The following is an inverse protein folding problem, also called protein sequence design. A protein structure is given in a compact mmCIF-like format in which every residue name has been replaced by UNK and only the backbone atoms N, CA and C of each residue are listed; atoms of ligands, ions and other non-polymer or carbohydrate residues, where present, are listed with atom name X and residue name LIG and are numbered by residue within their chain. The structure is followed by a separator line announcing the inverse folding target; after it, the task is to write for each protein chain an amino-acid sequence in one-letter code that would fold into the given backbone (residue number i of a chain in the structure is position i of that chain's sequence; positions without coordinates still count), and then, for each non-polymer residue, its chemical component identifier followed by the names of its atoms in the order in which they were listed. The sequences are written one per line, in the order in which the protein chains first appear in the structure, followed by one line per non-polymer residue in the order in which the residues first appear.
data_IF_933620184159
#
_entry.id   IF_933620184159
#
_cell.length_a   1.000
_cell.length_b   1.000
_cell.length_c   1.000
_cell.angle_alpha   90.00
_cell.angle_beta   90.00
_cell.angle_gamma   90.00
#
_symmetry.space_group_name_H-M   'P 1'
#
loop_
_entity.id
_entity.type
_entity.pdbx_description
1 polymer ?
#
# COMPACT_ATOMS: atom_id res chain seq x y z
N UNK A 1 -1.05 -13.33 -7.85
CA UNK A 1 -0.88 -12.36 -8.44
C UNK A 1 -2.30 -11.32 -7.94
N UNK A 2 -1.88 -10.55 -7.05
CA UNK A 2 -3.09 -9.74 -6.29
C UNK A 2 -3.10 -8.68 -6.99
N UNK A 3 -4.27 -8.38 -7.56
CA UNK A 3 -4.68 -7.35 -8.13
C UNK A 3 -5.58 -5.90 -7.73
N UNK A 4 -5.19 -5.23 -8.08
CA UNK A 4 -6.46 -3.52 -7.82
C UNK A 4 -6.39 -2.74 -8.70
N UNK A 5 -7.21 -1.76 -8.55
CA UNK A 5 -7.62 -0.99 -10.08
C UNK A 5 -7.49 0.94 -8.93
N UNK A 6 -6.81 1.31 -8.55
CA UNK A 6 -7.36 2.71 -8.32
C UNK A 6 -7.18 3.66 -9.49
N UNK A 7 -7.96 4.27 -9.70
CA UNK A 7 -7.90 5.23 -10.82
C UNK A 7 -7.90 7.10 -10.27
N UNK A 8 -6.99 8.27 -11.02
CA UNK A 8 -6.92 8.79 -10.50
C UNK A 8 -8.47 9.90 -10.15
N UNK A 9 -8.74 10.78 -9.44
CA UNK A 9 -9.92 11.40 -9.43
C UNK A 9 -11.09 11.76 -10.41
N UNK A 10 -9.95 11.99 -11.66
CA UNK A 10 -10.38 12.71 -13.38
C UNK A 10 -11.05 11.31 -13.54
N UNK A 11 -11.16 10.12 -13.51
CA UNK A 11 -11.64 8.93 -14.07
C UNK A 11 -12.49 8.83 -13.55
N UNK A 12 -12.87 9.17 -12.07
CA UNK A 12 -14.04 8.49 -11.44
C UNK A 12 -15.32 9.80 -12.10
N UNK A 13 -15.29 10.66 -12.47
CA UNK A 13 -16.38 11.69 -12.94
C UNK A 13 -16.72 10.79 -14.05
N UNK A 14 -16.64 9.72 -15.17
CA UNK A 14 -16.33 9.69 -16.48
C UNK A 14 -16.37 7.94 -16.36
N UNK A 15 -15.51 7.10 -16.03
CA UNK A 15 -15.78 5.76 -15.46
C UNK A 15 -15.50 5.09 -14.31
N UNK A 16 -16.32 3.85 -14.52
CA UNK A 16 -16.02 3.45 -13.11
C UNK A 16 -15.97 1.71 -13.68
N UNK A 17 -15.72 0.21 -12.56
CA UNK A 17 -15.83 -0.39 -13.19
C UNK A 17 -14.55 -1.36 -13.43
N UNK A 18 -13.41 -0.10 -13.50
CA UNK A 18 -12.51 -1.11 -14.31
C UNK A 18 -12.07 -2.02 -13.96
N UNK A 19 -11.69 -3.28 -14.94
CA UNK A 19 -11.14 -4.30 -14.44
C UNK A 19 -10.13 -5.04 -15.70
N UNK A 20 -8.82 -5.00 -15.30
CA UNK A 20 -7.54 -5.02 -16.36
C UNK A 20 -7.07 -6.07 -15.33
N UNK A 21 -6.54 -7.06 -16.69
CA UNK A 21 -6.04 -8.46 -16.45
C UNK A 21 -4.64 -8.94 -17.19
N UNK A 22 -3.62 -9.56 -17.26
CA UNK A 22 -2.58 -9.50 -18.14
C UNK A 22 -1.81 -8.84 -17.31
N UNK A 23 -1.90 -7.72 -16.58
CA UNK A 23 -0.78 -6.76 -16.36
C UNK A 23 0.18 -7.49 -15.36
N UNK A 24 1.77 -7.08 -15.56
CA UNK A 24 3.05 -7.34 -14.90
C UNK A 24 3.79 -6.15 -15.16
N UNK A 25 5.25 -6.29 -14.47
CA UNK A 25 6.34 -5.65 -14.90
C UNK A 25 6.65 -4.80 -16.01
N UNK A 26 6.57 -5.81 -17.39
CA UNK A 26 6.88 -5.63 -18.71
C UNK A 26 5.99 -4.35 -19.09
N UNK A 27 4.70 -4.54 -19.06
CA UNK A 27 3.61 -4.01 -19.33
C UNK A 27 2.70 -2.94 -18.67
N UNK A 28 3.77 -2.16 -17.78
CA UNK A 28 3.15 -1.36 -16.74
C UNK A 28 4.81 -0.46 -16.32
N UNK A 29 4.20 0.63 -15.96
CA UNK A 29 5.68 1.34 -15.30
C UNK A 29 5.24 1.38 -13.83
N UNK A 30 6.02 0.58 -13.54
CA UNK A 30 5.44 0.06 -12.06
C UNK A 30 4.40 -0.35 -11.45
N UNK A 31 3.41 -0.80 -12.07
CA UNK A 31 1.90 -0.63 -11.53
C UNK A 31 0.93 0.41 -11.85
N UNK A 32 1.90 1.20 -12.95
CA UNK A 32 1.32 2.48 -13.43
C UNK A 32 0.66 2.12 -15.01
N UNK A 33 -0.46 2.42 -15.11
CA UNK A 33 -0.53 2.39 -16.93
C UNK A 33 -1.37 4.00 -17.04
N UNK A 34 -0.90 4.25 -18.27
CA UNK A 34 -1.12 6.03 -18.68
C UNK A 34 -2.67 5.61 -19.51
N UNK A 35 -3.57 6.64 -19.44
CA UNK A 35 -4.85 6.75 -20.01
C UNK A 35 -4.57 7.64 -21.31
N UNK A 36 -5.40 7.44 -22.15
CA UNK A 36 -5.43 8.78 -22.68
C UNK A 36 -6.85 8.35 -23.65
N UNK A 37 -8.00 9.29 -23.47
CA UNK A 37 -9.12 9.17 -23.62
C UNK A 37 -9.30 9.66 -24.98
N UNK A 38 -10.05 9.37 -26.16
CA UNK A 38 -10.22 10.69 -27.13
C UNK A 38 -11.85 10.61 -27.76
N UNK A 39 -12.51 11.36 -27.71
CA UNK A 39 -13.94 11.51 -28.37
C UNK A 39 -13.93 12.19 -29.66
N UNK A 40 -14.70 10.74 -30.53
CA UNK A 40 -14.87 11.24 -31.97
C UNK A 40 -16.01 10.86 -32.13
N UNK A 41 -17.10 11.76 -32.70
CA UNK A 41 -18.22 11.71 -33.06
C UNK A 41 -19.20 10.74 -32.36
N UNK A 42 -19.30 11.26 -30.62
CA UNK A 42 -19.97 10.35 -30.35
C UNK A 42 -19.48 9.03 -29.85
N UNK A 43 -18.36 8.20 -30.38
CA UNK A 43 -17.40 7.57 -29.91
C UNK A 43 -15.90 7.55 -28.84
N UNK A 44 -15.76 7.26 -27.87
CA UNK A 44 -14.41 7.55 -26.83
C UNK A 44 -13.93 6.06 -27.13
N UNK A 45 -12.41 6.39 -28.00
CA UNK A 45 -11.45 5.63 -27.40
C UNK A 45 -10.88 5.99 -26.26
N UNK A 46 -9.96 4.09 -25.52
CA UNK A 46 -9.52 5.03 -24.84
C UNK A 46 -7.92 4.07 -24.67
N UNK A 47 -6.94 4.23 -24.81
CA UNK A 47 -5.51 3.49 -24.52
C UNK A 47 -4.70 3.57 -23.69
N UNK A 48 -4.46 2.75 -23.42
CA UNK A 48 -3.26 2.07 -21.75
C UNK A 48 -2.14 2.19 -21.84
N UNK A 49 -1.42 3.06 -21.83
CA UNK A 49 0.20 2.54 -22.05
C UNK A 49 1.18 2.58 -20.84
N UNK A 50 2.13 1.51 -20.99
CA UNK A 50 3.10 1.61 -20.09
C UNK A 50 4.45 2.42 -20.01
N UNK A 51 3.93 3.60 -20.33
CA UNK A 51 5.19 4.85 -20.51
C UNK A 51 4.65 6.11 -19.82
N UNK A 52 4.59 7.24 -19.36
CA UNK A 52 4.49 8.52 -19.23
C UNK A 52 4.46 9.25 -21.23
N UNK A 53 5.08 8.83 -21.83
CA UNK A 53 4.82 9.70 -22.95
C UNK A 53 4.29 9.43 -23.97
N UNK A 54 3.24 8.05 -23.88
CA UNK A 54 2.52 7.42 -24.71
C UNK A 54 2.73 7.25 -25.91
N UNK A 55 3.70 6.76 -26.44
CA UNK A 55 4.01 6.75 -27.50
C UNK A 55 3.65 5.13 -28.27
N UNK A 56 3.23 5.30 -29.39
CA UNK A 56 2.69 4.14 -30.31
C UNK A 56 3.32 2.77 -29.63
N UNK A 57 4.62 2.89 -29.47
CA UNK A 57 5.11 1.38 -29.16
C UNK A 57 4.77 0.99 -27.72
N UNK A 58 4.69 1.94 -26.80
CA UNK A 58 4.02 1.87 -25.40
C UNK A 58 2.54 1.50 -25.32
N UNK A 59 2.15 1.62 -25.79
CA UNK A 59 0.52 1.12 -25.87
C UNK A 59 0.22 -0.58 -25.87
N UNK A 60 -0.23 -0.98 -24.73
CA UNK A 60 -0.46 -2.11 -24.24
C UNK A 60 -1.69 -2.02 -24.33
N UNK A 61 -3.03 -1.66 -23.94
CA UNK A 61 -4.01 -1.98 -24.44
C UNK A 61 -5.43 -0.69 -25.25
N UNK A 62 -6.10 -1.13 -25.91
CA UNK A 62 -7.08 0.02 -26.42
C UNK A 62 -8.10 -0.75 -26.55
N UNK A 63 -9.70 0.21 -26.70
CA UNK A 63 -11.17 0.23 -26.93
C UNK A 63 -11.63 1.02 -27.33
N UNK A 64 -12.80 1.16 -27.77
CA UNK A 64 -13.64 1.91 -28.14
C UNK A 64 -14.91 2.10 -28.14
N UNK A 65 -16.31 2.56 -27.88
CA UNK A 65 -17.19 2.46 -27.64
C UNK A 65 -18.27 3.94 -27.52
N UNK A 66 -19.09 3.35 -27.15
CA UNK A 66 -20.19 5.25 -26.69
C UNK A 66 -20.33 4.51 -25.31
N UNK A 67 -21.23 5.62 -24.47
CA UNK A 67 -21.11 5.31 -23.11
C UNK A 67 -22.01 3.47 -22.76
N UNK A 68 -21.52 3.13 -21.96
CA UNK A 68 -21.31 1.77 -21.48
C UNK A 68 -20.36 0.82 -21.17
N UNK A 69 -19.92 -0.47 -21.31
CA UNK A 69 -19.42 -1.28 -21.30
C UNK A 69 -18.40 -1.13 -22.60
N UNK A 70 -16.97 -0.56 -22.30
CA UNK A 70 -15.79 -0.88 -23.34
C UNK A 70 -14.78 -1.69 -23.19
N UNK A 71 -14.67 -3.04 -23.98
CA UNK A 71 -14.03 -4.01 -23.64
C UNK A 71 -12.96 -3.28 -24.40
N UNK A 72 -11.14 -3.86 -23.49
CA UNK A 72 -9.93 -3.24 -23.66
C UNK A 72 -8.88 -4.50 -24.42
N UNK A 73 -8.82 -4.39 -26.04
CA UNK A 73 -8.02 -5.40 -26.31
C UNK A 73 -6.91 -5.64 -26.09
N UNK A 74 -5.76 -6.09 -25.93
CA UNK A 74 -4.12 -6.07 -25.91
C UNK A 74 -4.00 -5.18 -27.18
N UNK A 75 -2.83 -4.66 -27.04
CA UNK A 75 -2.02 -3.88 -28.50
C UNK A 75 -0.06 -4.47 -27.68
N UNK A 76 0.21 -4.93 -28.84
CA UNK A 76 1.90 -4.82 -29.16
C UNK A 76 2.32 -6.39 -28.03
N UNK A 77 1.08 -7.20 -28.43
CA UNK A 77 1.52 -8.57 -27.76
C UNK A 77 1.78 -8.50 -26.05
N UNK A 78 0.93 -7.22 -25.54
CA UNK A 78 1.20 -7.27 -23.87
C UNK A 78 0.46 -8.14 -22.82
N UNK A 79 -0.15 -8.84 -23.61
CA UNK A 79 -1.05 -9.44 -22.58
C UNK A 79 -1.78 -9.23 -21.90
N UNK A 80 -1.94 -7.89 -21.69
CA UNK A 80 -2.95 -6.65 -21.14
C UNK A 80 -4.58 -6.68 -22.14
N UNK A 81 -5.44 -7.00 -21.28
CA UNK A 81 -6.97 -6.50 -21.67
C UNK A 81 -7.98 -6.59 -20.41
N UNK A 82 -8.96 -5.86 -20.39
CA UNK A 82 -9.92 -5.61 -19.72
C UNK A 82 -10.93 -5.40 -20.04
N UNK A 83 -11.98 -4.32 -19.23
CA UNK A 83 -12.82 -3.69 -19.71
C UNK A 83 -13.16 -2.51 -18.57
N UNK A 84 -14.27 -1.55 -18.71
CA UNK A 84 -14.65 -0.44 -18.59
C UNK A 84 -15.92 -0.08 -18.49
N UNK A 85 -16.81 0.10 -17.86
CA UNK A 85 -17.75 1.00 -17.90
C UNK A 85 -17.37 2.44 -18.00
N UNK A 86 -17.35 3.37 -19.24
CA UNK A 86 -17.82 4.46 -19.42
C UNK A 86 -19.14 5.03 -19.03
N UNK A 87 -19.41 6.11 -18.05
CA UNK A 87 -20.48 6.83 -17.80
C UNK A 87 -20.29 8.07 -18.57
N UNK A 88 -19.60 8.59 -19.21
CA UNK A 88 -19.29 10.33 -19.84
C UNK A 88 -18.62 10.11 -21.13
N UNK A 89 -18.54 11.22 -22.02
CA UNK A 89 -17.99 10.79 -23.40
C UNK A 89 -16.38 12.14 -23.15
N UNK A 90 -15.71 12.11 -22.59
CA UNK A 90 -14.32 12.68 -21.91
C UNK A 90 -13.37 12.51 -23.29
N UNK A 91 -12.78 13.59 -23.56
CA UNK A 91 -11.51 13.77 -23.82
C UNK A 91 -10.12 14.70 -23.37
N UNK A 92 -9.59 13.90 -22.52
CA UNK A 92 -8.14 13.86 -22.00
C UNK A 92 -6.83 13.05 -21.54
N UNK A 93 -5.85 12.93 -21.18
CA UNK A 93 -4.99 12.41 -20.43
C UNK A 93 -5.12 12.13 -19.14
N UNK A 94 -5.18 10.40 -18.70
CA UNK A 94 -5.15 10.34 -17.00
C UNK A 94 -4.18 9.47 -16.80
N UNK A 95 -3.94 8.60 -15.54
CA UNK A 95 -3.30 7.87 -15.09
C UNK A 95 -4.03 7.14 -14.20
N UNK A 96 -4.05 5.33 -14.44
CA UNK A 96 -4.56 4.89 -13.92
C UNK A 96 -3.64 3.85 -12.73
N UNK A 97 -3.78 3.53 -12.04
CA UNK A 97 -2.70 2.86 -11.16
C UNK A 97 -3.35 1.15 -10.59
N UNK A 98 -2.59 0.14 -11.43
CA UNK A 98 -2.78 -1.01 -11.53
C UNK A 98 -1.80 -1.38 -10.63
N UNK A 99 -2.18 -1.77 -9.35
CA UNK A 99 -1.47 -2.50 -8.56
C UNK A 99 -1.40 -3.41 -8.59
N UNK A 100 -0.28 -4.38 -8.39
CA UNK A 100 -0.49 -5.74 -8.60
C UNK A 100 1.16 -6.24 -7.35
N UNK A 101 1.32 -7.29 -7.11
CA UNK A 101 2.07 -7.69 -6.75
C UNK A 101 2.53 -9.34 -6.72
N UNK A 102 3.68 -9.70 -7.38
CA UNK A 102 3.90 -11.33 -7.45
C UNK A 102 4.42 -11.95 -6.85
N UNK A 103 4.38 -13.16 -6.18
CA UNK A 103 5.37 -13.65 -4.90
C UNK A 103 6.65 -13.43 -5.25
N UNK A 104 7.21 -12.96 -5.91
CA UNK A 104 8.84 -12.57 -6.06
C UNK A 104 8.84 -10.83 -5.56
N UNK A 105 7.75 -10.17 -5.61
CA UNK A 105 7.73 -8.79 -5.37
C UNK A 105 7.60 -8.72 -3.77
N UNK A 106 7.05 -9.69 -2.92
CA UNK A 106 6.45 -10.23 -1.66
C UNK A 106 7.90 -10.63 -0.98
N UNK A 107 8.66 -11.37 -1.71
CA UNK A 107 9.55 -11.65 -1.17
C UNK A 107 10.65 -10.36 -1.16
N UNK A 108 11.13 -9.73 -1.99
CA UNK A 108 11.76 -8.80 -2.23
C UNK A 108 11.61 -7.59 -0.94
N UNK A 109 9.90 -7.96 -0.57
CA UNK A 109 9.33 -6.72 0.60
C UNK A 109 10.02 -7.62 1.66
N UNK A 110 9.84 -8.56 1.73
CA UNK A 110 9.97 -9.10 3.27
C UNK A 110 11.73 -9.04 3.44
N UNK A 111 12.36 -8.87 2.45
CA UNK A 111 13.76 -8.79 2.75
C UNK A 111 14.10 -7.10 2.51
N UNK A 112 12.94 -6.23 1.91
CA UNK A 112 13.65 -4.85 2.64
C UNK A 112 12.41 -4.26 3.54
N UNK A 113 11.84 -4.90 4.34
CA UNK A 113 10.79 -4.31 4.61
C UNK A 113 11.02 -3.60 5.85
N UNK A 114 12.36 -2.95 6.00
CA UNK A 114 12.84 -1.69 7.02
C UNK A 114 13.04 -0.17 6.09
N UNK A 115 13.40 -0.50 5.06
CA UNK A 115 14.05 0.50 4.26
C UNK A 115 12.24 1.26 3.48
N UNK A 116 11.31 0.30 3.09
CA UNK A 116 10.10 0.81 2.91
C UNK A 116 9.67 1.94 3.58
N UNK A 117 9.83 1.59 5.12
CA UNK A 117 9.50 2.82 6.21
C UNK A 117 10.28 4.02 6.44
N UNK A 118 11.64 3.45 6.06
CA UNK A 118 12.70 4.88 6.23
C UNK A 118 12.93 5.87 5.12
N UNK A 119 11.57 5.36 3.71
CA UNK A 119 11.63 5.93 2.79
C UNK A 119 10.44 6.55 2.28
N UNK A 120 9.73 6.73 3.47
CA UNK A 120 8.19 7.42 3.54
C UNK A 120 7.05 6.63 2.98
N UNK A 121 7.24 5.30 2.56
CA UNK A 121 5.81 4.50 1.80
C UNK A 121 6.09 4.30 0.81
N UNK A 122 6.89 4.76 -0.15
CA UNK A 122 7.16 4.30 -1.80
C UNK A 122 7.01 3.19 -1.98
N UNK A 123 5.95 2.65 -2.72
CA UNK A 123 5.93 1.21 -3.16
C UNK A 123 6.04 1.24 -5.11
N UNK A 124 7.23 0.68 -5.61
CA UNK A 124 7.46 1.40 -7.11
C UNK A 124 7.24 2.68 -7.78
N UNK A 125 8.00 3.12 -6.96
CA UNK A 125 8.30 4.72 -7.29
C UNK A 125 6.96 5.95 -6.81
N UNK A 126 5.61 5.37 -6.39
CA UNK A 126 4.38 6.56 -5.61
C UNK A 126 3.35 5.74 -4.81
N UNK A 127 2.52 7.01 -4.44
CA UNK A 127 1.91 6.78 -3.28
C UNK A 127 0.77 5.80 -3.31
N UNK A 128 0.57 4.84 -2.32
CA UNK A 128 -0.49 3.69 -1.91
C UNK A 128 -0.26 2.70 -0.73
N UNK A 129 0.99 2.47 -0.24
CA UNK A 129 1.21 1.92 1.09
C UNK A 129 1.82 2.77 2.09
N UNK A 130 1.75 4.31 1.58
CA UNK A 130 1.81 5.43 2.62
C UNK A 130 0.49 5.48 3.57
N UNK A 131 -0.55 5.16 3.17
CA UNK A 131 -2.40 5.02 3.42
C UNK A 131 -2.05 3.53 4.57
N UNK A 132 -1.73 2.43 3.92
CA UNK A 132 -1.23 1.58 4.97
C UNK A 132 -0.26 1.37 6.10
N UNK A 133 0.76 2.16 5.94
CA UNK A 133 1.69 2.23 6.58
C UNK A 133 1.18 3.44 7.48
N UNK A 134 0.62 4.55 7.25
CA UNK A 134 0.36 5.46 8.09
C UNK A 134 -1.07 5.08 9.47
N UNK A 135 -2.15 3.86 8.58
CA UNK A 135 -2.93 3.75 9.17
C UNK A 135 -2.22 2.44 10.26
N UNK A 136 -1.00 1.55 9.73
CA UNK A 136 -0.10 0.55 10.76
C UNK A 136 0.67 1.49 11.94
N UNK A 137 1.06 2.71 11.69
CA UNK A 137 1.62 3.16 12.46
C UNK A 137 0.67 3.70 13.66
N UNK A 138 -0.31 4.56 12.88
CA UNK A 138 -1.31 4.60 13.58
C UNK A 138 -2.09 3.59 15.18
N UNK A 139 -2.77 2.65 13.97
CA UNK A 139 -2.48 1.59 14.87
C UNK A 139 -1.66 1.25 16.24
N UNK A 140 -0.35 0.78 15.21
CA UNK A 140 1.00 0.59 16.57
C UNK A 140 1.03 1.40 17.68
N UNK A 141 0.73 2.94 17.52
CA UNK A 141 1.14 4.29 17.81
C UNK A 141 0.21 3.78 19.60
N UNK A 142 -0.98 3.73 19.00
CA UNK A 142 -2.16 3.21 19.96
C UNK A 142 -1.98 1.95 20.86
N UNK A 143 -1.85 1.22 20.34
CA UNK A 143 -1.49 -0.45 20.95
C UNK A 143 -0.19 0.14 22.28
N UNK A 144 0.62 0.99 21.36
CA UNK A 144 1.79 1.24 22.51
C UNK A 144 1.27 2.12 23.93
N UNK A 145 0.57 3.22 23.62
CA UNK A 145 0.19 4.11 24.37
C UNK A 145 -0.66 3.60 25.40
N UNK A 146 -2.13 2.97 24.69
CA UNK A 146 -2.64 1.59 25.42
C UNK A 146 -1.78 0.33 26.33
N UNK A 147 -0.76 0.41 25.94
CA UNK A 147 0.05 -0.70 26.96
C UNK A 147 0.61 0.11 28.23
N UNK A 148 1.12 1.54 27.64
CA UNK A 148 1.89 2.22 28.64
C UNK A 148 0.87 2.39 29.78
N UNK A 149 -0.65 2.91 29.51
CA UNK A 149 -1.85 3.25 30.37
C UNK A 149 -1.76 2.36 31.17
N UNK A 150 -1.89 1.08 30.70
CA UNK A 150 -1.85 -0.34 31.30
C UNK A 150 -1.23 -0.31 32.80
N UNK A 151 0.06 -0.13 32.44
CA UNK A 151 1.21 -0.35 33.66
C UNK A 151 1.27 0.80 34.52
N UNK A 152 0.41 1.49 34.22
CA UNK A 152 -0.21 2.80 35.44
C UNK A 152 0.27 4.41 35.20
N UNK A 153 0.42 4.36 33.71
CA UNK A 153 1.31 5.77 33.53
C UNK A 153 -0.31 6.65 33.28
N UNK A 154 -0.98 6.58 33.42
CA UNK A 154 -2.12 7.08 33.22
C UNK A 154 -2.02 8.83 33.06
N UNK A 155 -1.52 9.21 33.27
CA UNK A 155 -0.90 10.91 33.46
C UNK A 155 -0.32 11.18 32.44
N UNK A 156 0.62 10.42 31.38
CA UNK A 156 1.33 10.74 30.14
C UNK A 156 0.68 11.41 28.99
N UNK A 157 0.31 12.03 28.47
CA UNK A 157 -0.99 12.55 27.34
C UNK A 157 0.01 11.62 25.78
N UNK A 158 -0.98 11.58 25.06
CA UNK A 158 -0.28 10.31 23.67
C UNK A 158 1.51 11.11 23.12
N UNK A 159 1.30 12.71 22.80
CA UNK A 159 2.05 13.51 22.51
C UNK A 159 3.33 13.02 22.97
N UNK A 160 2.94 13.31 24.22
CA UNK A 160 4.92 12.93 25.42
C UNK A 160 5.18 11.25 25.41
N UNK A 161 4.02 10.32 25.41
CA UNK A 161 4.54 9.01 25.17
C UNK A 161 5.42 8.79 23.93
N UNK A 162 4.91 9.04 22.79
CA UNK A 162 4.98 8.99 21.14
C UNK A 162 6.50 9.56 21.00
N UNK A 163 6.57 11.12 21.68
CA UNK A 163 7.95 11.79 21.31
C UNK A 163 9.20 11.50 22.32
N UNK A 164 8.95 10.58 23.54
CA UNK A 164 9.71 9.71 24.73
C UNK A 164 9.96 8.83 23.97
N UNK A 165 9.54 7.79 22.98
CA UNK A 165 9.79 6.88 22.18
C UNK A 165 11.03 6.70 21.49
N UNK A 166 12.89 6.46 21.92
CA UNK A 166 13.82 7.05 21.66
C UNK A 166 14.01 5.84 20.34
N UNK A 167 13.45 4.63 20.54
CA UNK A 167 13.44 4.17 18.86
C UNK A 167 12.54 3.72 18.03
N UNK A 168 12.40 4.37 17.52
CA UNK A 168 11.39 4.19 16.30
C UNK A 168 12.13 3.19 15.47
N UNK A 169 13.62 3.05 15.06
CA UNK A 169 13.94 1.95 14.39
C UNK A 169 13.04 0.28 14.75
N UNK A 170 13.08 0.06 16.10
CA UNK A 170 12.41 -1.08 16.76
C UNK A 170 11.39 -1.54 16.47
N UNK A 171 10.45 -0.36 16.09
CA UNK A 171 9.05 -0.10 15.80
C UNK A 171 8.74 -0.38 14.52
N UNK A 172 10.04 -0.31 13.46
CA UNK A 172 9.56 -0.20 11.99
C UNK A 172 9.32 -1.39 11.50
N UNK A 173 9.65 -2.83 11.98
CA UNK A 173 9.90 -4.10 11.60
C UNK A 173 7.99 -4.82 11.92
N UNK A 174 7.57 -4.72 13.29
CA UNK A 174 6.02 -4.57 13.45
C UNK A 174 4.95 -3.47 12.29
N UNK A 175 5.42 -2.55 12.59
CA UNK A 175 4.80 -1.49 11.84
C UNK A 175 4.13 -2.41 10.24
N UNK A 176 5.85 -2.39 9.94
CA UNK A 176 5.54 -3.14 8.52
C UNK A 176 4.71 -3.85 8.30
N UNK A 177 5.07 -5.11 9.66
CA UNK A 177 4.26 -6.30 9.12
C UNK A 177 3.02 -6.05 9.39
N UNK A 178 2.65 -4.87 10.36
CA UNK A 178 0.70 -4.71 10.24
C UNK A 178 0.60 -4.10 8.76
N UNK A 179 1.62 -3.43 8.46
CA UNK A 179 1.38 -2.38 7.07
C UNK A 179 0.89 -3.56 5.89
N UNK A 180 1.42 -4.65 6.28
CA UNK A 180 1.19 -5.44 4.94
C UNK A 180 -0.04 -6.08 5.09
N UNK A 181 -0.07 -6.45 6.66
CA UNK A 181 -1.61 -7.46 6.77
C UNK A 181 -2.76 -6.58 6.71
N UNK A 182 -2.80 -5.38 6.58
CA UNK A 182 -3.92 -4.50 6.13
C UNK A 182 -3.99 -4.17 4.91
N UNK A 183 -2.77 -4.47 4.02
CA UNK A 183 -2.88 -4.09 2.53
C UNK A 183 -3.57 -5.57 2.56
N UNK A 184 -3.31 -7.03 2.68
CA UNK A 184 -3.84 -8.05 2.00
C UNK A 184 -4.98 -8.05 3.25
N UNK A 185 -6.30 -7.57 3.86
CA UNK A 185 -6.91 -7.55 4.35
C UNK A 185 -7.69 -7.00 3.38
N UNK A 186 -7.06 -5.55 2.87
CA UNK A 186 -7.95 -5.02 1.75
C UNK A 186 -8.23 -6.06 0.78
N UNK A 187 -6.96 -6.56 0.61
CA UNK A 187 -6.90 -7.35 -1.15
C UNK A 187 -7.99 -8.67 -0.86
N UNK A 188 -8.04 -9.33 0.00
CA UNK A 188 -9.15 -10.09 0.62
C UNK A 188 -10.42 -9.72 0.57
N UNK A 189 -11.02 -8.31 0.39
CA UNK A 189 -12.43 -8.14 0.18
C UNK A 189 -12.84 -8.70 -1.09
N UNK A 190 -11.94 -8.93 -2.12
CA UNK A 190 -12.55 -10.27 -3.09
C UNK A 190 -12.41 -12.08 -2.97
N UNK A 191 -12.76 -12.46 -3.51
CA UNK A 191 -13.12 -13.82 -3.46
C UNK A 191 -11.55 -14.82 -3.60
N UNK A 192 -10.21 -14.01 -2.86
CA UNK A 192 -9.14 -15.01 -3.08
C UNK A 192 -8.71 -14.71 -1.69
N UNK A 193 -8.48 -16.74 -1.85
CA UNK A 193 -8.05 -17.39 -0.36
C UNK A 193 -6.24 -16.63 -0.27
N UNK A 194 -6.00 -16.69 -1.03
CA UNK A 194 -4.41 -16.25 -0.77
C UNK A 194 -4.24 -15.16 0.11
N UNK A 195 -4.61 -14.03 -0.36
CA UNK A 195 -4.41 -12.50 0.09
C UNK A 195 -5.31 -12.81 1.84
N UNK A 196 -5.98 -13.57 2.10
CA UNK A 196 -6.49 -13.79 3.12
C UNK A 196 -5.73 -14.83 4.12
N UNK A 197 -4.73 -15.51 3.61
CA UNK A 197 -3.77 -16.47 4.11
C UNK A 197 -2.67 -15.55 4.57
N UNK A 198 -1.89 -14.53 3.50
CA UNK A 198 -0.68 -13.55 3.21
C UNK A 198 -1.37 -12.42 4.88
N UNK A 199 -2.40 -12.00 4.79
CA UNK A 199 -2.93 -11.20 6.12
C UNK A 199 -3.10 -11.87 7.29
N UNK A 200 -3.48 -13.00 7.03
CA UNK A 200 -3.50 -13.55 8.45
C UNK A 200 -2.00 -14.10 8.66
N UNK A 201 -1.12 -14.27 8.10
CA UNK A 201 0.64 -14.71 8.28
C UNK A 201 0.95 -13.28 8.98
N UNK A 202 1.04 -12.22 8.28
CA UNK A 202 1.56 -11.20 8.48
C UNK A 202 0.86 -10.56 9.67
N UNK A 203 -0.24 -10.46 10.23
CA UNK A 203 -0.75 -10.40 11.58
C UNK A 203 -0.20 -11.34 12.75
N UNK A 204 -0.04 -12.37 12.13
CA UNK A 204 0.74 -13.35 13.28
C UNK A 204 2.15 -13.13 13.68
N UNK A 205 2.93 -12.26 12.43
CA UNK A 205 4.24 -12.05 12.16
C UNK A 205 3.89 -10.66 13.72
N UNK A 206 3.55 -9.88 13.10
CA UNK A 206 3.44 -8.59 14.01
C UNK A 206 2.88 -8.84 15.75
N UNK A 207 1.98 -9.69 15.96
CA UNK A 207 1.51 -10.07 17.23
C UNK A 207 2.63 -10.51 17.73
N UNK A 208 3.68 -11.68 17.02
CA UNK A 208 4.86 -12.16 17.89
C UNK A 208 5.90 -11.56 18.22
N UNK A 209 5.68 -10.07 17.42
CA UNK A 209 6.60 -9.35 17.04
C UNK A 209 6.78 -8.28 17.94
N UNK A 210 5.54 -7.68 18.62
CA UNK A 210 4.71 -6.94 19.81
C UNK A 210 4.53 -7.76 20.89
N UNK A 211 4.28 -9.50 20.78
CA UNK A 211 4.70 -9.79 22.11
C UNK A 211 6.60 -9.79 22.92
N UNK A 212 6.47 -9.82 22.31
CA UNK A 212 8.25 -9.83 22.01
C UNK A 212 8.70 -8.62 22.77
N UNK A 213 8.35 -7.49 22.19
CA UNK A 213 8.81 -6.37 22.39
C UNK A 213 8.79 -5.95 24.15
N UNK A 214 10.01 -5.54 24.62
CA UNK A 214 9.48 -5.18 26.48
C UNK A 214 9.86 -3.65 26.42
N UNK A 215 8.93 -3.33 27.31
CA UNK A 215 8.79 -1.83 27.52
C UNK A 215 9.90 -1.31 28.72
N UNK A 216 10.93 -0.74 28.58
CA UNK A 216 11.85 -0.46 29.76
C UNK A 216 11.55 0.99 29.80
N UNK A 217 11.38 1.46 31.22
CA UNK A 217 10.99 2.99 31.66
C UNK A 217 12.00 2.73 32.29
N UNK A 218 13.10 4.31 31.82
CA UNK A 218 13.95 4.83 32.37
C UNK A 218 13.66 6.31 32.99
N UNK A 219 13.68 5.91 34.63
CA UNK A 219 13.16 7.36 35.51
C UNK A 219 14.54 8.06 35.73
N UNK A 220 14.78 9.18 34.45
CA UNK A 220 16.48 9.70 35.00
C UNK A 220 15.46 10.75 36.00
N UNK A 221 16.43 11.47 37.48
CA UNK A 221 15.70 11.79 38.26
C UNK A 221 15.30 13.29 38.13
N UNK A 222 15.16 13.57 37.01
CA UNK A 222 15.35 14.95 37.31
C UNK A 222 14.06 15.15 36.08
N UNK A 223 12.52 14.32 36.94
CA UNK A 223 11.23 14.44 35.96
C UNK A 223 10.75 14.31 35.10
N UNK A 224 11.57 13.71 33.81
CA UNK A 224 11.71 13.26 32.47
C UNK A 224 11.79 11.80 32.46
N UNK A 225 10.45 11.40 32.13
CA UNK A 225 10.63 9.39 31.65
C UNK A 225 10.89 9.34 30.47
N UNK A 226 12.20 8.48 29.99
CA UNK A 226 12.17 8.16 29.34
C UNK A 226 11.90 6.62 28.22
N UNK A 227 11.59 6.17 27.67
CA UNK A 227 11.07 5.33 27.47
C UNK A 227 12.23 4.94 25.88
N UNK A 228 12.25 3.20 26.38
CA UNK A 228 13.07 2.75 25.39
C UNK A 228 12.19 1.50 25.39
N UNK A 229 12.18 0.86 24.19
CA UNK A 229 10.94 -0.15 23.47
C UNK A 229 12.19 -1.01 22.76
N UNK A 230 12.14 -2.18 23.98
CA UNK A 230 13.45 -3.01 23.31
C UNK A 230 12.78 -4.36 22.82
N UNK A 231 13.47 -5.50 21.98
CA UNK A 231 12.82 -6.48 21.21
C UNK A 231 14.14 -7.32 21.61
N UNK A 232 13.61 -8.74 22.06
CA UNK A 232 14.74 -9.75 22.49
C UNK A 232 14.51 -10.12 23.94
N UNK A 233 16.10 -11.15 24.53
CA UNK A 233 16.56 -10.93 25.54
C UNK A 233 17.28 -9.75 26.16
N UNK A 234 16.64 -8.99 26.97
CA UNK A 234 16.64 -7.87 27.34
C UNK A 234 17.52 -8.23 28.63
N UNK A 235 19.04 -8.43 29.13
CA UNK A 235 19.45 -8.53 30.51
C UNK A 235 19.71 -7.38 31.33
N UNK A 236 19.04 -7.17 32.18
CA UNK A 236 18.57 -5.72 33.00
C UNK A 236 19.80 -5.28 34.03
N UNK A 237 20.51 -4.38 32.84
CA UNK A 237 21.33 -3.17 33.47
C UNK A 237 20.93 -2.61 34.81
N UNK A 238 20.90 -3.03 35.71
CA UNK A 238 20.56 -1.91 37.27
C UNK A 238 21.50 -0.89 37.44
N UNK A 239 21.15 0.66 36.75
CA UNK A 239 21.89 1.52 37.68
C UNK A 239 21.71 1.49 39.14
#
# INVERSE_FOLDING_TARGET
MFDFITIDESLHAISRDWRITGHDRINTDDGRLYARLTTTSGTTTIELFNRPERMPADLVASGSGTIGTVTLAQANSSGLSGSVELIAQPSFDATLIVFYATDEDLDVYEENLASLLDTGGMYAGEPGFERYAALAKRRLDDMIVARIHREGLRGLSREHILSSLLDLPALTEPASYLALALLFERLAGAPDVKAADRSRYFYRRFEQSIASARLVFDFTGTGSAAFTLLFGDVTLLRG
#
